data_IF_280371885043
#
_entry.id   IF_280371885043
#
_cell.length_a   1.000
_cell.length_b   1.000
_cell.length_c   1.000
_cell.angle_alpha   90.00
_cell.angle_beta   90.00
_cell.angle_gamma   90.00
#
_symmetry.space_group_name_H-M   'P 1'
#
loop_
_entity.id
_entity.type
_entity.pdbx_description
1 polymer ?
#
# COMPACT_ATOMS: atom_id res chain seq x y z
N UNK A 1 -2.60 -13.13 8.91
CA UNK A 1 -3.60 -12.26 8.65
C UNK A 1 -3.93 -12.14 7.10
N UNK A 2 -5.65 -13.03 6.41
CA UNK A 2 -5.43 -13.27 5.81
C UNK A 2 -6.57 -11.46 5.31
N UNK A 3 -6.43 -11.28 3.71
CA UNK A 3 -7.11 -10.00 3.84
C UNK A 3 -8.74 -10.29 3.28
N UNK A 4 -9.89 -9.90 3.96
CA UNK A 4 -11.21 -9.95 3.61
C UNK A 4 -12.33 -8.56 3.05
N UNK A 5 -13.40 -9.21 2.56
CA UNK A 5 -14.28 -8.15 2.05
C UNK A 5 -14.44 -6.76 3.22
N UNK A 6 -14.44 -6.96 4.13
CA UNK A 6 -14.61 -5.54 5.07
C UNK A 6 -13.02 -4.99 5.16
N UNK A 7 -12.02 -5.93 4.84
CA UNK A 7 -10.91 -4.22 4.47
C UNK A 7 -11.33 -3.89 2.57
N UNK A 8 -11.99 -4.52 1.81
CA UNK A 8 -12.26 -3.95 1.12
C UNK A 8 -13.78 -2.55 1.06
N UNK A 9 -14.40 -2.90 1.47
CA UNK A 9 -15.19 -1.97 2.71
C UNK A 9 -14.76 -0.81 3.46
N UNK A 10 -13.78 -1.07 3.76
CA UNK A 10 -12.83 0.30 4.28
C UNK A 10 -11.99 1.27 3.61
N UNK A 11 -11.46 0.07 2.51
CA UNK A 11 -10.78 0.94 1.86
C UNK A 11 -11.08 1.76 0.53
N UNK A 12 -12.42 1.60 0.26
CA UNK A 12 -12.88 1.83 -0.71
C UNK A 12 -13.00 3.42 -1.03
N UNK A 13 -13.77 4.35 -0.01
CA UNK A 13 -13.47 5.75 0.47
C UNK A 13 -12.28 6.41 0.48
N UNK A 14 -11.38 5.66 1.09
CA UNK A 14 -10.24 5.97 0.81
C UNK A 14 -9.32 5.89 -0.44
N UNK A 15 -9.69 4.93 -1.40
CA UNK A 15 -9.56 5.05 -2.53
C UNK A 15 -10.18 6.14 -3.81
N UNK A 16 -11.13 6.57 -3.40
CA UNK A 16 -11.95 7.58 -3.89
C UNK A 16 -11.70 8.89 -3.12
N UNK A 17 -10.51 9.08 -2.33
CA UNK A 17 -9.85 10.17 -2.01
C UNK A 17 -8.88 10.20 -2.50
N UNK A 18 -8.04 9.40 -3.53
CA UNK A 18 -6.83 9.82 -3.65
C UNK A 18 -6.83 10.56 -4.90
N UNK A 19 -5.92 11.90 -5.23
CA UNK A 19 -6.34 12.98 -5.88
C UNK A 19 -5.36 12.59 -7.15
N UNK A 20 -5.43 10.99 -7.16
CA UNK A 20 -4.99 10.68 -9.05
C UNK A 20 -5.67 9.61 -9.45
N UNK A 21 -5.73 9.68 -10.85
CA UNK A 21 -5.99 8.53 -11.91
C UNK A 21 -6.33 7.22 -11.54
N UNK A 22 -4.86 6.92 -11.02
CA UNK A 22 -4.50 5.29 -10.49
C UNK A 22 -4.40 5.64 -8.88
N UNK A 23 -5.41 5.16 -7.99
CA UNK A 23 -5.87 5.21 -7.09
C UNK A 23 -5.61 4.21 -5.95
N UNK A 24 -4.21 4.07 -5.62
CA UNK A 24 -3.83 2.85 -4.58
C UNK A 24 -3.88 4.02 -3.56
N UNK A 25 -3.97 2.74 -2.67
CA UNK A 25 -4.03 3.04 -1.03
C UNK A 25 -3.14 1.76 -0.61
N UNK A 26 -2.56 2.02 0.17
CA UNK A 26 -1.22 0.74 0.89
C UNK A 26 -1.79 0.68 2.51
N UNK A 27 -2.33 -0.29 3.27
CA UNK A 27 -2.31 -0.93 4.26
C UNK A 27 -1.50 -1.74 4.96
N UNK A 28 -1.26 -1.16 6.58
CA UNK A 28 -0.01 -2.09 7.14
C UNK A 28 -0.87 -2.53 8.24
N UNK A 29 -0.39 -4.06 8.64
CA UNK A 29 -1.22 -4.53 9.83
C UNK A 29 -0.15 -4.98 10.65
N UNK A 30 -0.31 -4.71 11.65
CA UNK A 30 0.49 -6.24 12.44
C UNK A 30 -0.58 -7.31 13.12
N UNK A 31 -0.18 -8.32 12.95
CA UNK A 31 -1.62 -9.25 13.42
C UNK A 31 -3.16 -8.59 12.12
N UNK A 32 -3.70 -8.63 13.17
CA UNK A 32 -5.07 -8.19 12.96
C UNK A 32 -5.23 -6.42 13.27
N UNK A 33 -4.32 -5.78 13.57
CA UNK A 33 -4.23 -4.53 13.96
C UNK A 33 -3.73 -3.73 12.59
N UNK A 34 -4.80 -2.49 12.37
CA UNK A 34 -4.13 -1.34 11.22
C UNK A 34 -3.18 -0.68 12.34
N UNK A 35 -2.04 -0.57 11.66
CA UNK A 35 -1.08 0.46 12.20
C UNK A 35 -0.90 1.64 11.34
N UNK A 36 -1.00 1.55 9.88
CA UNK A 36 -1.18 2.59 9.27
C UNK A 36 -1.85 2.64 7.61
N UNK A 37 -1.95 4.00 7.00
CA UNK A 37 -2.26 3.66 6.11
C UNK A 37 -1.70 4.99 5.10
N UNK A 38 -1.42 4.34 3.91
CA UNK A 38 -0.86 5.28 2.78
C UNK A 38 -1.54 4.91 1.40
N UNK A 39 -1.26 6.38 0.89
CA UNK A 39 -2.20 6.94 -0.94
C UNK A 39 -1.07 7.58 -1.24
N UNK A 40 -1.05 7.09 -2.72
CA UNK A 40 -0.43 7.53 -3.60
C UNK A 40 -0.80 9.03 -4.17
N UNK A 41 0.26 9.88 -4.24
CA UNK A 41 0.72 11.42 -4.57
C UNK A 41 1.56 12.31 -4.84
N UNK A 42 1.00 13.34 -6.16
CA UNK A 42 2.11 14.37 -6.58
C UNK A 42 3.17 14.86 -5.08
N UNK A 43 4.53 14.25 -4.60
CA UNK A 43 5.19 14.65 -3.56
C UNK A 43 6.36 14.01 -3.63
N UNK A 44 7.54 14.57 -3.56
CA UNK A 44 8.54 13.63 -3.67
C UNK A 44 9.11 13.66 -2.25
N UNK A 45 8.94 12.49 -1.53
CA UNK A 45 9.99 12.35 -0.47
C UNK A 45 11.33 12.09 -0.39
N UNK A 46 12.25 12.50 0.68
CA UNK A 46 13.61 12.42 0.82
C UNK A 46 14.05 10.81 0.74
N UNK A 47 13.20 10.11 1.17
CA UNK A 47 13.22 8.48 1.30
C UNK A 47 12.90 7.72 -0.17
N UNK A 48 12.17 8.76 -1.09
CA UNK A 48 11.82 8.04 -2.21
C UNK A 48 13.03 7.74 -3.16
N UNK A 49 13.20 9.30 -3.20
CA UNK A 49 14.54 9.42 -3.63
C UNK A 49 15.71 8.61 -3.62
N UNK A 50 15.86 8.29 -2.07
CA UNK A 50 16.81 7.44 -1.64
C UNK A 50 16.99 6.16 -2.61
N UNK A 51 15.80 5.75 -2.27
CA UNK A 51 15.10 4.44 -2.68
C UNK A 51 15.16 4.40 -5.01
N UNK A 52 15.72 5.18 -4.95
CA UNK A 52 15.83 4.79 -6.35
C UNK A 52 14.23 5.41 -7.14
N UNK A 53 13.19 6.06 -6.75
CA UNK A 53 12.49 6.24 -7.38
C UNK A 53 11.96 7.80 -8.38
N UNK A 54 12.44 7.73 -9.58
CA UNK A 54 12.84 8.59 -10.96
C UNK A 54 11.30 9.83 -10.88
N UNK A 55 10.61 9.61 -10.65
CA UNK A 55 9.23 10.33 -10.33
C UNK A 55 9.01 11.61 -8.94
N UNK A 56 8.10 12.53 -9.42
CA UNK A 56 8.46 13.32 -8.42
C UNK A 56 6.63 12.89 -7.88
N UNK A 57 6.82 11.80 -7.77
CA UNK A 57 5.48 10.80 -6.88
C UNK A 57 5.65 9.93 -5.27
N UNK A 58 4.79 10.20 -4.98
CA UNK A 58 4.84 9.26 -3.75
C UNK A 58 4.26 8.12 -3.97
N UNK A 59 5.01 6.57 -3.59
CA UNK A 59 3.95 5.52 -3.77
C UNK A 59 3.19 4.87 -2.64
N UNK A 60 2.19 4.69 -2.44
CA UNK A 60 1.22 4.08 -1.23
C UNK A 60 2.17 3.18 -0.70
N UNK A 61 2.79 2.70 -0.64
CA UNK A 61 3.50 2.00 -0.22
C UNK A 61 4.85 2.28 1.20
N UNK A 62 5.49 3.59 0.35
CA UNK A 62 6.42 4.11 0.61
C UNK A 62 5.54 5.23 1.93
N UNK A 63 4.36 5.34 1.48
CA UNK A 63 3.59 6.72 2.24
C UNK A 63 3.29 5.80 3.76
N UNK A 64 2.62 4.41 3.44
CA UNK A 64 2.06 3.85 4.35
C UNK A 64 3.28 4.05 5.42
N UNK A 65 4.32 2.85 4.90
CA UNK A 65 5.64 2.67 5.91
C UNK A 65 6.40 3.78 6.29
N UNK A 66 6.54 5.81 5.80
CA UNK A 66 6.99 6.81 6.90
C UNK A 66 5.99 6.40 7.80
N UNK A 67 4.73 6.02 7.80
CA UNK A 67 4.03 6.52 8.81
C UNK A 67 3.79 5.07 9.94
N UNK A 68 4.20 4.75 10.02
CA UNK A 68 4.61 3.40 10.99
C UNK A 68 5.59 3.66 11.94
N UNK A 69 5.04 3.49 13.43
CA UNK A 69 5.68 4.27 14.44
C UNK A 69 7.16 3.40 14.52
N UNK A 70 8.81 4.28 15.36
CA UNK A 70 9.62 3.22 14.89
C UNK A 70 9.97 1.96 15.92
N UNK A 71 8.95 2.37 16.70
CA UNK A 71 8.51 0.95 17.61
C UNK A 71 8.19 -0.39 17.44
N UNK A 72 7.47 -0.49 16.19
CA UNK A 72 6.63 -1.41 15.27
C UNK A 72 7.66 -1.62 14.27
N UNK A 73 9.05 -1.18 13.90
CA UNK A 73 9.04 -1.56 12.49
C UNK A 73 9.72 -2.50 12.50
N UNK A 74 10.20 -3.04 13.44
CA UNK A 74 10.96 -4.66 13.92
C UNK A 74 9.93 -5.55 13.85
N UNK A 75 8.37 -5.35 14.28
CA UNK A 75 7.58 -6.42 13.96
C UNK A 75 7.29 -6.60 12.59
N UNK A 76 6.91 -8.05 12.77
CA UNK A 76 6.10 -9.05 11.36
C UNK A 76 4.85 -7.98 11.20
N UNK A 77 4.99 -7.49 9.88
CA UNK A 77 4.17 -6.46 9.05
C UNK A 77 3.83 -6.78 7.91
N UNK A 78 2.45 -7.13 7.94
CA UNK A 78 1.51 -7.08 6.58
C UNK A 78 1.64 -6.26 5.81
N UNK A 79 1.75 -6.08 4.53
CA UNK A 79 1.10 -4.92 3.77
C UNK A 79 0.20 -5.39 2.82
N UNK A 80 -0.59 -4.66 2.39
CA UNK A 80 -1.95 -4.88 1.72
C UNK A 80 -2.57 -3.51 0.79
N UNK A 81 -1.81 -3.99 -0.45
CA UNK A 81 -1.90 -2.96 -1.36
C UNK A 81 -3.54 -2.93 -1.83
N UNK A 82 -4.09 -1.93 -2.32
CA UNK A 82 -5.84 -1.93 -2.95
C UNK A 82 -5.38 -0.86 -4.04
N UNK A 83 -6.23 -1.24 -5.16
CA UNK A 83 -6.87 -0.50 -6.16
C UNK A 83 -8.09 -0.51 -6.77
N UNK A 84 -8.73 0.75 -7.15
CA UNK A 84 -10.14 0.34 -7.27
C UNK A 84 -10.32 1.64 -7.75
N UNK A 85 -11.07 1.74 -8.82
CA UNK A 85 -11.80 2.27 -9.57
C UNK A 85 -13.36 3.15 -9.01
N UNK A 86 -13.16 4.01 -9.96
CA UNK A 86 -14.67 5.17 -9.12
C UNK A 86 -15.93 4.45 -8.87
N UNK A 87 -16.11 3.23 -9.37
CA UNK A 87 -17.20 2.18 -9.04
C UNK A 87 -17.00 1.40 -8.53
N UNK A 88 -15.86 1.04 -7.71
CA UNK A 88 -15.50 0.16 -6.89
C UNK A 88 -14.76 -1.13 -7.23
N UNK A 89 -14.66 -1.00 -8.36
CA UNK A 89 -14.06 -2.12 -9.06
C UNK A 89 -12.55 -2.54 -9.16
N UNK A 90 -12.58 -3.57 -8.57
CA UNK A 90 -10.76 -3.78 -7.81
C UNK A 90 -9.56 -3.76 -9.51
N UNK A 91 -8.62 -3.20 -9.50
CA UNK A 91 -7.70 -3.47 -10.45
C UNK A 91 -6.03 -3.54 -9.58
N UNK A 92 -5.65 -4.07 -10.50
CA UNK A 92 -4.14 -4.57 -10.28
C UNK A 92 -2.90 -3.49 -9.42
N UNK A 93 -3.20 -3.46 -8.14
CA UNK A 93 -2.12 -3.39 -7.27
C UNK A 93 -0.68 -3.30 -7.14
N UNK A 94 -0.36 -4.85 -7.81
CA UNK A 94 1.01 -5.37 -7.10
C UNK A 94 1.80 -4.03 -6.94
N UNK A 95 3.13 -4.18 -6.22
CA UNK A 95 4.14 -3.82 -5.74
C UNK A 95 4.86 -2.99 -7.38
N UNK A 96 5.34 -2.35 -7.49
CA UNK A 96 6.24 -1.74 -8.85
C UNK A 96 7.73 -2.03 -8.53
N UNK A 97 8.44 -2.51 -9.66
CA UNK A 97 9.68 -2.93 -9.43
C UNK A 97 10.57 -2.46 -8.12
N UNK A 98 10.55 -1.12 -7.50
CA UNK A 98 11.31 -0.39 -6.67
C UNK A 98 10.41 -0.60 -5.53
N UNK A 99 9.32 -0.39 -5.21
CA UNK A 99 8.36 -0.92 -4.24
C UNK A 99 8.75 -2.16 -3.69
N UNK A 100 8.51 -3.04 -5.05
CA UNK A 100 8.90 -4.95 -4.54
C UNK A 100 10.42 -4.90 -3.84
N UNK A 101 11.42 -4.00 -4.51
CA UNK A 101 12.92 -4.34 -3.87
C UNK A 101 12.62 -4.18 -2.46
N UNK A 102 12.40 -3.08 -2.23
CA UNK A 102 12.68 -3.11 -0.04
C UNK A 102 11.36 -3.37 0.21
N UNK A 103 10.41 -4.30 -0.31
CA UNK A 103 8.87 -4.00 0.43
C UNK A 103 9.28 -5.53 0.82
N UNK A 104 10.01 -6.63 -0.04
CA UNK A 104 9.69 -8.21 0.40
C UNK A 104 10.99 -7.78 1.37
N UNK A 105 11.69 -6.90 1.81
CA UNK A 105 13.02 -7.17 2.78
C UNK A 105 11.93 -6.72 4.46
N UNK A 106 11.08 -5.94 4.04
CA UNK A 106 10.12 -5.16 5.19
C UNK A 106 9.48 -6.08 5.83
N UNK A 107 8.46 -6.35 4.93
CA UNK A 107 6.93 -7.01 5.09
C UNK A 107 7.45 -8.43 4.78
N UNK A 108 6.69 -9.09 6.52
CA UNK A 108 6.11 -11.06 6.31
C UNK A 108 5.62 -11.24 5.36
N UNK A 109 4.35 -10.40 5.01
CA UNK A 109 3.52 -10.73 4.07
C UNK A 109 2.86 -9.58 3.31
N UNK A 110 2.82 -9.77 2.06
CA UNK A 110 2.59 -8.71 0.74
C UNK A 110 1.35 -9.62 -0.05
N UNK A 111 0.30 -8.89 0.21
CA UNK A 111 -1.17 -8.71 -0.48
C UNK A 111 -0.79 -7.68 -1.32
N UNK A 112 -1.71 -8.00 -2.42
CA UNK A 112 -1.95 -7.19 -3.56
C UNK A 112 -3.44 -7.16 -4.07
N UNK A 113 -4.05 -6.40 -4.52
CA UNK A 113 -5.55 -6.70 -5.61
C UNK A 113 -5.50 -7.03 -7.19
N UNK A 114 -5.95 -7.50 -7.73
CA UNK A 114 -6.20 -7.56 -9.20
C UNK A 114 -7.48 -8.05 -9.03
N UNK A 115 -8.11 -7.64 -10.68
CA UNK A 115 -9.69 -7.98 -10.91
C UNK A 115 -10.23 -9.14 -10.07
N UNK A 116 -9.82 -9.80 -9.88
CA UNK A 116 -10.19 -10.83 -9.30
C UNK A 116 -10.36 -11.09 -7.49
N UNK A 117 -9.60 -10.50 -6.78
CA UNK A 117 -9.39 -10.28 -5.92
C UNK A 117 -8.38 -9.78 -5.02
N UNK A 118 -8.01 -10.38 -3.79
CA UNK A 118 -6.63 -10.50 -2.99
C UNK A 118 -5.83 -11.67 -3.71
N UNK A 119 -4.56 -11.59 -3.82
CA UNK A 119 -2.95 -11.93 -4.27
C UNK A 119 -2.27 -12.21 -3.28
N UNK A 120 -1.42 -13.16 -3.03
CA UNK A 120 -0.45 -13.12 -2.20
C UNK A 120 0.69 -13.02 -3.00
N UNK A 121 1.93 -12.18 -2.72
CA UNK A 121 2.80 -11.94 -3.65
C UNK A 121 4.07 -12.90 -3.07
#
# INVERSE_FOLDING_TARGET
>A
MIPTNEILEYAFPLCLNVPRQKKHISLIFNKNRLISVGANYFKTHPRAAKLGYLYNEMHSELDAYRKVPKYMRDKKLTLINIRMNADGELRMSKPCEVCTGWCVEVFDKIYYTNNEGFKLL
#
